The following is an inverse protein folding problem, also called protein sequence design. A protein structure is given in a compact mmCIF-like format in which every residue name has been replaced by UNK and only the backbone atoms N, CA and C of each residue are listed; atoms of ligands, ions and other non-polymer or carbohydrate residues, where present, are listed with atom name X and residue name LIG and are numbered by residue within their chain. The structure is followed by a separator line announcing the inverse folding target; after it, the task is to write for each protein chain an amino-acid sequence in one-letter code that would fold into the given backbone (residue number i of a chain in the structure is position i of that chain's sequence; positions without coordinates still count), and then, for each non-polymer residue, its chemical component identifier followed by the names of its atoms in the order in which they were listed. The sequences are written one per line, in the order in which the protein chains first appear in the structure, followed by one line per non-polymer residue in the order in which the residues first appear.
data_IF_695039166934
#
_entry.id   IF_695039166934
#
_cell.length_a   1.000
_cell.length_b   1.000
_cell.length_c   1.000
_cell.angle_alpha   90.00
_cell.angle_beta   90.00
_cell.angle_gamma   90.00
#
_symmetry.space_group_name_H-M   'P 1'
#
loop_
_entity.id
_entity.type
_entity.pdbx_description
1 polymer ?
#
# COMPACT_ATOMS: atom_id res chain seq x y z
N UNK A 1 -1.81 23.02 -29.76
CA UNK A 1 -0.51 23.10 -28.86
C UNK A 1 -0.56 22.74 -27.44
N UNK A 2 -1.16 21.55 -27.21
CA UNK A 2 -1.48 20.72 -25.66
C UNK A 2 0.39 20.52 -25.30
N UNK A 3 0.65 21.62 -23.66
CA UNK A 3 1.88 21.46 -23.19
C UNK A 3 1.97 20.18 -22.93
N UNK A 4 3.17 19.82 -23.66
CA UNK A 4 3.69 18.10 -23.13
C UNK A 4 3.58 17.70 -21.56
N UNK A 5 4.15 18.99 -20.58
CA UNK A 5 3.81 18.47 -19.02
C UNK A 5 2.79 18.18 -18.25
N UNK A 6 1.99 18.58 -18.77
CA UNK A 6 0.46 18.41 -18.66
C UNK A 6 0.41 17.07 -19.35
N UNK A 7 0.57 16.40 -19.88
CA UNK A 7 0.38 14.96 -20.38
C UNK A 7 0.84 14.12 -19.61
N UNK A 8 2.53 14.36 -18.84
CA UNK A 8 2.78 13.49 -17.81
C UNK A 8 2.56 13.95 -16.57
N UNK A 9 1.96 15.05 -16.30
CA UNK A 9 1.21 14.99 -14.48
C UNK A 9 0.36 14.47 -14.70
N UNK A 10 -0.46 14.09 -15.96
CA UNK A 10 -1.89 12.99 -15.53
C UNK A 10 -1.46 11.85 -15.72
N UNK A 11 -0.35 11.19 -16.05
CA UNK A 11 -0.40 10.07 -16.29
C UNK A 11 0.30 9.79 -14.88
N UNK A 12 0.76 9.89 -14.20
CA UNK A 12 1.49 9.69 -12.54
C UNK A 12 -0.09 10.00 -11.46
N UNK A 13 -0.66 10.60 -12.04
CA UNK A 13 -2.38 10.88 -11.31
C UNK A 13 -2.98 9.35 -11.42
N UNK A 14 -2.94 9.38 -12.78
CA UNK A 14 -4.02 7.93 -12.84
C UNK A 14 -3.60 6.82 -12.50
N UNK A 15 -1.76 6.80 -12.33
CA UNK A 15 -1.78 5.52 -11.77
C UNK A 15 -1.61 5.16 -10.09
N UNK A 16 -2.16 6.32 -9.48
CA UNK A 16 -2.61 5.97 -8.29
C UNK A 16 -3.76 6.21 -8.04
N UNK A 17 -4.90 6.60 -8.69
CA UNK A 17 -6.05 6.54 -7.98
C UNK A 17 -6.71 5.62 -7.15
N UNK A 18 -6.07 4.28 -7.19
CA UNK A 18 -6.75 3.41 -6.09
C UNK A 18 -6.30 3.82 -4.62
N UNK A 19 -5.27 4.82 -4.18
CA UNK A 19 -5.12 5.22 -3.22
C UNK A 19 -6.11 6.14 -2.13
N UNK A 20 -7.09 6.72 -3.35
CA UNK A 20 -8.50 7.55 -2.51
C UNK A 20 -9.22 6.36 -2.22
N UNK A 21 -9.33 5.40 -2.75
CA UNK A 21 -10.44 4.31 -2.34
C UNK A 21 -9.79 3.44 -1.27
N UNK A 22 -8.82 3.51 -1.05
CA UNK A 22 -8.51 2.78 0.90
C UNK A 22 -8.75 2.87 1.99
N UNK A 23 -9.36 1.59 2.01
CA UNK A 23 -10.63 1.75 3.18
C UNK A 23 -9.36 2.28 5.06
N UNK A 24 -8.37 1.47 4.61
CA UNK A 24 -7.14 2.25 5.65
C UNK A 24 -7.15 3.77 5.81
N UNK A 25 -7.83 5.10 5.37
CA UNK A 25 -7.55 6.45 5.16
C UNK A 25 -8.82 7.04 5.84
N UNK A 26 -9.57 5.70 6.30
CA UNK A 26 -10.74 5.85 7.37
C UNK A 26 -10.65 5.25 8.52
N UNK A 27 -9.49 4.69 8.89
CA UNK A 27 -9.15 4.51 10.20
C UNK A 27 -8.01 4.77 11.19
N UNK A 28 -8.14 4.49 12.24
CA UNK A 28 -6.60 4.87 12.38
C UNK A 28 -5.25 4.80 11.97
N UNK A 29 -4.66 5.74 11.73
CA UNK A 29 -3.17 5.44 11.20
C UNK A 29 -2.20 4.93 11.68
N UNK A 30 -2.16 4.85 13.42
CA UNK A 30 -1.07 4.08 13.90
C UNK A 30 -1.34 2.35 13.85
N UNK A 31 -2.40 2.03 13.83
CA UNK A 31 -2.43 0.72 13.54
C UNK A 31 -1.65 0.05 11.98
N UNK A 32 -2.21 0.82 10.98
CA UNK A 32 -0.90 0.41 10.29
C UNK A 32 0.53 0.88 10.36
N UNK A 33 1.09 1.45 10.99
CA UNK A 33 2.57 1.93 11.67
C UNK A 33 2.78 1.80 12.87
N UNK A 34 2.77 0.33 13.27
CA UNK A 34 3.38 -0.37 14.59
C UNK A 34 4.12 -0.01 15.15
N UNK A 35 4.65 0.29 16.40
CA UNK A 35 6.26 0.09 16.62
C UNK A 35 6.62 -1.44 16.69
N UNK A 36 8.08 -1.62 17.22
CA UNK A 36 8.52 -2.51 17.18
C UNK A 36 7.91 -3.65 18.49
N UNK A 37 7.49 -4.89 17.49
CA UNK A 37 6.51 -5.62 19.16
C UNK A 37 4.94 -5.30 19.12
N UNK A 38 4.61 -4.30 18.28
CA UNK A 38 3.03 -3.82 18.47
C UNK A 38 2.46 -5.03 17.32
N UNK A 39 1.12 -5.07 17.67
CA UNK A 39 -0.32 -5.66 16.76
C UNK A 39 0.11 -5.47 15.75
N UNK A 40 0.45 -6.07 14.59
CA UNK A 40 -0.35 -6.25 13.59
C UNK A 40 -2.31 -6.40 13.24
N UNK A 41 -2.64 -7.13 14.10
CA UNK A 41 -4.28 -8.07 13.88
C UNK A 41 -5.05 -6.74 13.15
N UNK A 42 -5.32 -6.05 13.95
CA UNK A 42 -6.37 -5.01 13.55
C UNK A 42 -6.29 -4.09 12.15
N UNK A 43 -5.13 -3.55 11.82
CA UNK A 43 -4.92 -3.32 10.07
C UNK A 43 -4.96 -4.10 9.20
N UNK A 44 -4.41 -5.64 9.80
CA UNK A 44 -4.75 -6.32 9.01
C UNK A 44 -6.31 -7.16 8.59
N UNK A 45 -6.93 -6.80 9.82
CA UNK A 45 -8.45 -6.68 10.16
C UNK A 45 -9.22 -5.97 8.74
N UNK A 46 -8.66 -4.62 9.12
CA UNK A 46 -9.33 -3.57 7.81
C UNK A 46 -8.49 -4.09 6.49
N UNK A 47 -7.42 -4.31 6.28
CA UNK A 47 -6.91 -4.63 5.27
C UNK A 47 -7.77 -5.81 4.80
N UNK A 48 -8.70 -6.65 5.13
CA UNK A 48 -8.77 -8.33 4.28
C UNK A 48 -10.06 -7.17 3.99
N UNK A 49 -11.18 -6.21 4.52
CA UNK A 49 -12.16 -5.85 3.54
C UNK A 49 -12.34 -4.79 2.92
N UNK A 50 -10.63 -3.70 2.63
CA UNK A 50 -10.09 -3.17 1.74
C UNK A 50 -10.35 -3.65 0.21
N UNK A 51 -11.23 -2.80 -0.88
CA UNK A 51 -11.38 -3.13 -1.86
C UNK A 51 -10.13 -3.07 -2.52
N UNK A 52 -8.84 -1.93 -2.75
CA UNK A 52 -8.03 -1.77 -3.28
C UNK A 52 -6.08 -2.73 -2.77
N UNK A 53 -7.33 -3.63 -1.91
CA UNK A 53 -5.95 -4.56 -1.23
C UNK A 53 -4.49 -5.46 -2.23
N UNK A 54 -5.11 -5.67 -3.32
CA UNK A 54 -3.88 -5.79 -4.41
C UNK A 54 -2.91 -5.00 -5.30
N UNK A 55 -4.14 -3.82 -5.32
CA UNK A 55 -3.10 -2.58 -6.07
C UNK A 55 -1.72 -2.14 -4.70
N UNK A 56 -3.00 -1.89 -3.59
CA UNK A 56 -1.51 -1.68 -2.27
C UNK A 56 -0.63 -2.66 -2.25
N UNK A 57 -0.98 -3.94 -2.63
CA UNK A 57 0.40 -5.00 -2.02
C UNK A 57 1.40 -4.99 -2.85
N UNK A 58 0.88 -5.27 -4.38
CA UNK A 58 1.97 -4.73 -5.39
C UNK A 58 2.68 -3.51 -5.85
N UNK A 59 1.83 -2.08 -5.34
CA UNK A 59 2.65 -1.16 -5.02
C UNK A 59 3.83 -1.42 -4.50
N UNK A 60 3.62 -1.54 -2.86
CA UNK A 60 4.58 -1.87 -1.84
C UNK A 60 5.72 -2.90 -2.12
N UNK A 61 5.36 -3.63 -3.10
CA UNK A 61 6.72 -4.55 -3.53
C UNK A 61 7.20 -4.30 -4.81
N UNK A 62 6.58 -3.35 -5.66
CA UNK A 62 7.65 -2.66 -6.67
C UNK A 62 8.27 -1.20 -5.80
N UNK A 63 7.53 -0.59 -5.14
CA UNK A 63 8.67 0.48 -4.59
C UNK A 63 9.32 0.14 -3.08
N UNK A 64 9.37 -1.52 -2.61
CA UNK A 64 10.23 -1.55 -1.58
C UNK A 64 10.08 -0.98 -0.42
N UNK A 65 8.35 -0.91 -0.20
CA UNK A 65 7.78 -0.17 0.80
C UNK A 65 8.41 -0.74 2.12
N UNK A 66 9.36 -0.03 2.84
CA UNK A 66 9.70 -0.20 3.96
C UNK A 66 8.86 -0.51 5.72
N UNK A 67 8.25 0.25 5.49
CA UNK A 67 7.17 0.20 6.50
C UNK A 67 5.55 -0.13 6.70
N UNK A 68 5.42 -0.17 7.83
CA UNK A 68 3.89 -0.37 8.21
C UNK A 68 2.94 -1.98 7.69
N UNK A 69 1.94 -1.85 7.50
CA UNK A 69 1.09 -2.41 6.53
C UNK A 69 0.33 -1.89 5.38
N UNK A 70 0.79 -2.97 4.47
CA UNK A 70 0.28 -2.93 2.96
C UNK A 70 -0.22 -4.05 2.36
N UNK A 71 -1.36 -4.03 1.84
CA UNK A 71 -1.97 -5.10 1.26
C UNK A 71 -2.73 -6.26 2.03
N UNK A 72 -2.23 -5.75 3.55
CA UNK A 72 -2.86 -7.14 4.52
C UNK A 72 -1.50 -7.29 4.85
N UNK A 73 -0.13 -6.67 4.39
CA UNK A 73 1.20 -7.64 4.96
C UNK A 73 1.83 -6.77 5.78
N UNK A 74 2.54 -7.25 6.49
CA UNK A 74 3.91 -7.01 7.54
C UNK A 74 4.97 -6.81 6.51
N UNK A 75 5.82 -5.92 6.29
CA UNK A 75 7.29 -5.68 5.83
C UNK A 75 7.80 -7.29 5.93
N UNK A 76 8.06 -7.91 6.77
CA UNK A 76 8.21 -9.21 7.12
C UNK A 76 8.30 -10.30 6.05
N UNK A 77 6.83 -10.16 6.03
CA UNK A 77 6.12 -11.16 5.06
C UNK A 77 6.11 -10.79 3.69
N UNK A 78 6.05 -8.97 3.32
CA UNK A 78 6.29 -8.95 2.22
C UNK A 78 7.70 -9.50 1.54
N UNK A 79 8.99 -8.98 2.50
CA UNK A 79 10.14 -9.61 1.93
C UNK A 79 10.18 -11.13 2.16
N UNK A 80 9.46 -11.98 2.40
CA UNK A 80 9.18 -13.39 2.16
C UNK A 80 8.45 -13.74 1.13
N UNK A 81 7.81 -13.04 0.83
CA UNK A 81 7.05 -12.86 -0.83
C UNK A 81 8.41 -12.91 -1.76
N UNK A 82 8.83 -11.34 -1.72
CA UNK A 82 10.12 -11.11 -2.73
C UNK A 82 11.14 -12.42 -2.67
N UNK A 83 11.41 -12.78 -1.65
CA UNK A 83 12.96 -14.01 -1.49
C UNK A 83 11.76 -15.27 -2.11
N UNK A 84 10.81 -15.37 -2.18
CA UNK A 84 9.91 -16.45 -3.44
C UNK A 84 9.86 -16.93 -4.38
N UNK A 85 9.78 -15.15 -4.84
CA UNK A 85 9.81 -14.84 -6.57
C UNK A 85 11.34 -14.93 -7.38
N UNK A 86 12.08 -15.00 -6.70
CA UNK A 86 13.57 -15.51 -6.99
C UNK A 86 13.94 -16.67 -7.22
#
# INVERSE_FOLDING_TARGET
MTDPVIAQEQLDAEELGWQERALCAQTDPEAFFPEKGGSTREAKKVCRSCEVRAECLEYALEHDERFGIWGGLSERERRRIKRQAV
#
